data_IF_785831638701
#
_entry.id   IF_785831638701
#
_cell.length_a   1.000
_cell.length_b   1.000
_cell.length_c   1.000
_cell.angle_alpha   90.00
_cell.angle_beta   90.00
_cell.angle_gamma   90.00
#
_symmetry.space_group_name_H-M   'P 1'
#
loop_
_entity.id
_entity.type
_entity.pdbx_description
1 polymer ?
#
# COMPACT_ATOMS: atom_id res chain seq x y z
N UNK A 1 1.87 13.79 9.43
CA UNK A 1 2.14 14.97 9.79
C UNK A 1 4.01 14.68 10.03
N UNK A 2 4.43 16.66 9.52
CA UNK A 2 5.67 16.55 9.06
C UNK A 2 6.12 16.48 10.48
N UNK A 3 7.25 15.35 10.21
CA UNK A 3 8.39 15.31 11.54
C UNK A 3 9.31 16.65 11.70
N UNK A 4 9.58 17.06 10.89
CA UNK A 4 10.18 18.80 10.32
C UNK A 4 9.77 19.49 11.58
N UNK A 5 8.24 19.62 11.70
CA UNK A 5 7.73 20.75 12.41
C UNK A 5 8.31 20.32 13.92
N UNK A 6 8.86 19.30 14.35
CA UNK A 6 9.09 19.35 15.62
C UNK A 6 10.36 18.67 15.84
N UNK A 7 11.39 18.79 14.96
CA UNK A 7 12.75 18.99 15.08
C UNK A 7 12.87 20.45 15.36
N UNK A 8 14.10 20.75 16.24
CA UNK A 8 14.63 21.70 16.87
C UNK A 8 16.29 21.93 17.23
N UNK A 9 16.78 22.73 16.03
CA UNK A 9 18.65 22.61 16.60
C UNK A 9 18.82 22.66 17.71
N UNK A 10 17.84 23.28 18.39
CA UNK A 10 18.42 23.61 20.06
C UNK A 10 17.79 22.60 21.27
N UNK A 11 17.74 21.43 20.08
CA UNK A 11 17.20 19.85 20.88
C UNK A 11 18.32 19.09 20.04
N UNK A 12 19.06 18.71 19.95
CA UNK A 12 20.16 18.54 19.55
C UNK A 12 21.02 18.26 20.19
N UNK A 13 22.10 17.22 20.74
CA UNK A 13 23.30 17.39 21.34
C UNK A 13 23.76 16.53 21.52
N UNK A 14 25.04 16.48 21.35
CA UNK A 14 26.39 15.25 21.33
C UNK A 14 25.76 14.88 23.19
N UNK A 15 25.61 13.89 23.31
CA UNK A 15 25.64 13.37 24.91
C UNK A 15 27.19 12.73 25.62
N UNK A 16 27.25 12.99 26.66
CA UNK A 16 28.31 12.82 27.27
C UNK A 16 28.43 11.31 28.36
N UNK A 17 27.26 11.47 28.42
CA UNK A 17 26.50 10.01 29.67
C UNK A 17 26.63 8.52 28.71
N UNK A 18 26.97 7.82 29.20
CA UNK A 18 27.42 6.35 29.25
C UNK A 18 26.58 5.32 29.29
N UNK A 19 25.24 6.14 29.70
CA UNK A 19 23.86 5.28 30.68
C UNK A 19 22.73 5.94 29.87
N UNK A 20 21.64 5.47 30.08
CA UNK A 20 20.50 5.57 28.95
C UNK A 20 20.25 6.42 29.75
N UNK A 21 19.65 6.50 31.37
CA UNK A 21 19.21 7.85 32.06
C UNK A 21 20.26 9.00 32.16
N UNK A 22 21.52 9.22 32.56
CA UNK A 22 22.22 10.27 31.97
C UNK A 22 22.05 11.22 30.91
N UNK A 23 21.78 10.27 30.09
CA UNK A 23 21.90 10.38 28.59
C UNK A 23 19.86 11.41 28.07
N UNK A 24 19.01 10.64 29.15
CA UNK A 24 17.72 11.87 29.23
C UNK A 24 17.62 12.15 30.60
N UNK A 25 18.52 12.81 31.08
CA UNK A 25 18.26 14.00 32.16
C UNK A 25 19.26 14.97 31.17
N UNK A 26 20.18 14.69 30.40
CA UNK A 26 20.92 15.38 29.32
C UNK A 26 19.63 16.04 28.30
N UNK A 27 18.99 15.25 27.69
CA UNK A 27 17.82 15.76 26.94
C UNK A 27 16.69 16.25 27.52
N UNK A 28 16.32 15.98 28.68
CA UNK A 28 15.42 16.53 29.40
C UNK A 28 15.66 18.45 29.39
N UNK A 29 17.02 18.57 30.04
CA UNK A 29 17.86 19.51 30.30
C UNK A 29 17.34 20.87 28.99
N UNK A 30 17.71 20.28 27.83
CA UNK A 30 17.59 21.18 26.65
C UNK A 30 16.12 21.49 26.33
N UNK A 31 14.86 20.33 26.90
CA UNK A 31 13.72 20.09 27.10
C UNK A 31 12.99 21.54 27.43
N UNK A 32 13.20 21.46 28.88
CA UNK A 32 12.61 21.72 29.58
C UNK A 32 12.79 23.31 30.05
N UNK A 33 14.27 23.40 29.88
CA UNK A 33 14.54 24.94 29.53
C UNK A 33 13.59 25.99 29.17
N UNK A 34 12.65 25.41 27.55
CA UNK A 34 12.07 26.40 27.33
C UNK A 34 10.52 26.34 27.66
N UNK A 35 10.02 25.57 28.50
CA UNK A 35 8.46 25.31 28.90
C UNK A 35 8.89 25.22 30.28
N UNK A 36 7.92 25.94 31.06
CA UNK A 36 7.47 26.33 32.63
C UNK A 36 6.79 24.67 32.97
N UNK A 37 6.04 24.26 31.95
CA UNK A 37 4.77 23.69 32.74
C UNK A 37 5.57 21.82 32.59
N UNK A 38 6.71 21.81 32.19
CA UNK A 38 7.46 20.67 32.35
C UNK A 38 8.39 20.60 33.68
N UNK A 39 8.41 19.35 33.93
CA UNK A 39 8.80 18.92 35.43
C UNK A 39 10.36 18.00 35.16
N UNK A 40 11.33 18.57 35.29
CA UNK A 40 12.37 17.20 34.39
C UNK A 40 12.20 15.90 35.28
N UNK A 41 12.29 16.02 36.32
CA UNK A 41 12.24 14.60 37.34
C UNK A 41 11.11 14.01 37.18
N UNK A 42 10.08 14.59 37.21
CA UNK A 42 8.62 13.55 36.74
C UNK A 42 8.69 13.02 35.62
N UNK A 43 9.04 13.62 34.32
CA UNK A 43 9.20 13.31 32.77
C UNK A 43 10.41 12.07 32.83
N UNK A 44 11.46 12.09 33.30
CA UNK A 44 12.72 11.57 33.55
C UNK A 44 12.24 10.02 34.37
N UNK A 45 11.38 9.95 35.20
CA UNK A 45 10.07 9.20 36.21
C UNK A 45 9.74 8.18 35.03
N UNK A 46 8.93 8.82 34.53
CA UNK A 46 7.67 8.47 33.67
C UNK A 46 8.80 8.00 32.27
N UNK A 47 9.75 8.34 31.64
CA UNK A 47 10.52 7.55 30.49
C UNK A 47 11.15 6.47 31.15
N UNK A 48 11.81 6.39 32.30
CA UNK A 48 12.70 4.91 33.06
C UNK A 48 11.28 4.01 33.23
N UNK A 49 10.00 4.74 34.03
CA UNK A 49 9.16 3.33 34.02
C UNK A 49 8.53 2.57 32.60
N UNK A 50 8.76 3.57 31.75
CA UNK A 50 8.26 3.08 30.46
C UNK A 50 9.12 2.42 29.74
N UNK A 51 10.62 2.57 30.19
CA UNK A 51 11.43 1.90 29.46
C UNK A 51 11.57 0.43 30.10
N UNK A 52 10.93 0.63 31.45
CA UNK A 52 11.26 -0.85 32.42
C UNK A 52 10.47 -1.63 32.14
N UNK A 53 9.08 -0.97 31.06
CA UNK A 53 7.89 -1.86 30.58
C UNK A 53 8.31 -2.91 29.60
N UNK A 54 9.06 -2.20 28.95
CA UNK A 54 9.62 -2.77 27.50
C UNK A 54 10.78 -1.93 26.93
N UNK A 55 11.79 -2.40 26.22
CA UNK A 55 12.73 -1.57 25.53
C UNK A 55 11.96 -0.74 24.46
N UNK A 56 13.00 0.40 24.29
CA UNK A 56 12.53 1.46 23.74
C UNK A 56 13.43 1.63 22.38
N UNK A 57 14.66 0.55 22.42
CA UNK A 57 15.68 0.03 21.24
C UNK A 57 14.99 -0.53 20.19
N UNK A 58 15.65 -0.15 19.01
CA UNK A 58 15.04 -0.04 18.00
C UNK A 58 15.41 -1.07 17.03
N UNK A 59 17.01 -1.51 17.40
CA UNK A 59 18.04 -1.94 16.46
C UNK A 59 18.77 -0.85 15.80
N UNK A 60 20.03 -1.36 15.59
CA UNK A 60 21.06 -0.67 15.07
C UNK A 60 21.58 0.78 15.39
N UNK A 61 21.73 0.23 17.29
CA UNK A 61 22.03 1.68 17.66
C UNK A 61 21.03 2.80 18.18
N UNK A 62 20.05 2.16 17.59
CA UNK A 62 18.93 3.93 18.22
C UNK A 62 17.44 3.33 19.20
N UNK A 63 17.27 4.24 19.50
CA UNK A 63 16.71 4.00 20.85
C UNK A 63 15.64 5.57 20.62
N UNK A 64 14.04 4.98 20.92
CA UNK A 64 12.91 6.19 21.13
C UNK A 64 12.19 6.17 22.28
N UNK A 65 12.96 6.44 23.39
CA UNK A 65 12.43 6.79 24.79
C UNK A 65 11.10 7.62 24.76
N UNK A 66 9.93 7.19 25.15
CA UNK A 66 8.58 8.80 25.32
C UNK A 66 7.91 8.22 26.33
N UNK A 67 7.00 9.16 26.34
CA UNK A 67 6.06 9.65 27.96
C UNK A 67 4.58 10.42 26.94
N UNK A 68 3.91 10.35 27.64
CA UNK A 68 2.60 11.27 27.77
C UNK A 68 2.83 12.69 28.73
N UNK A 69 2.52 13.54 28.67
CA UNK A 69 2.30 14.36 29.88
C UNK A 69 1.63 15.79 29.36
N UNK A 70 0.81 16.35 30.62
CA UNK A 70 0.12 17.02 30.03
C UNK A 70 1.05 18.65 29.60
N UNK A 71 0.60 19.24 28.54
CA UNK A 71 1.16 20.09 28.17
C UNK A 71 0.39 20.66 26.77
N UNK A 72 0.40 22.21 26.81
CA UNK A 72 0.06 22.66 25.65
C UNK A 72 0.83 22.79 24.13
N UNK A 73 2.05 21.97 24.16
CA UNK A 73 2.43 21.76 22.62
C UNK A 73 1.76 19.95 22.63
N UNK A 74 1.69 19.89 21.15
CA UNK A 74 1.17 18.45 20.73
C UNK A 74 2.39 17.54 20.82
N UNK A 75 3.54 18.27 20.62
CA UNK A 75 4.63 16.94 20.53
C UNK A 75 6.23 17.72 20.84
N UNK A 76 6.98 17.14 21.65
CA UNK A 76 8.31 17.81 21.75
C UNK A 76 9.56 16.56 21.41
N UNK A 77 10.35 17.32 20.61
CA UNK A 77 11.14 15.49 19.73
C UNK A 77 12.53 16.67 20.78
N UNK A 78 13.43 15.85 21.27
CA UNK A 78 14.53 15.83 21.27
C UNK A 78 15.42 14.66 21.13
N UNK A 79 16.76 15.24 20.52
CA UNK A 79 17.49 13.88 19.61
C UNK A 79 19.19 14.15 20.17
N UNK A 80 19.66 12.94 20.57
CA UNK A 80 21.20 12.91 21.44
C UNK A 80 21.84 11.47 20.51
N UNK A 81 23.17 12.30 20.25
CA UNK A 81 23.96 11.44 19.53
C UNK A 81 25.00 10.91 20.47
N UNK A 82 25.17 9.62 20.70
CA UNK A 82 26.63 9.46 21.60
C UNK A 82 27.74 8.86 20.50
N UNK A 83 29.12 9.60 20.79
CA UNK A 83 30.21 9.04 19.85
C UNK A 83 30.67 7.63 20.24
N UNK A 84 30.35 7.40 22.02
CA UNK A 84 31.22 6.51 21.77
C UNK A 84 29.88 5.32 22.30
N UNK A 85 28.67 5.42 22.25
CA UNK A 85 27.98 4.48 22.37
C UNK A 85 27.46 3.96 24.07
N UNK A 86 26.23 4.46 23.86
CA UNK A 86 25.24 3.96 25.54
C UNK A 86 25.01 2.65 25.90
N UNK A 87 25.65 2.49 27.01
CA UNK A 87 24.90 0.85 27.13
C UNK A 87 23.45 0.63 27.17
N UNK A 88 22.82 -0.39 27.14
CA UNK A 88 21.36 -0.11 27.23
C UNK A 88 20.57 -1.77 27.89
N UNK A 89 19.88 -1.33 28.94
CA UNK A 89 19.54 -2.43 29.84
C UNK A 89 19.06 -3.51 29.15
N UNK A 90 18.85 -4.75 28.76
CA UNK A 90 18.32 -5.71 27.98
C UNK A 90 18.72 -5.89 26.47
N UNK A 91 19.75 -5.60 26.17
CA UNK A 91 20.46 -5.78 24.95
C UNK A 91 21.93 -6.69 25.28
N UNK A 92 21.92 -7.48 24.44
CA UNK A 92 23.42 -8.34 23.84
C UNK A 92 24.43 -7.58 24.48
N UNK A 93 25.92 -7.10 25.29
CA UNK A 93 26.99 -6.69 25.44
C UNK A 93 27.71 -6.30 24.48
N UNK A 94 27.47 -6.31 23.03
CA UNK A 94 27.66 -6.08 21.78
C UNK A 94 26.91 -4.45 21.27
N UNK A 95 26.09 -4.57 21.83
CA UNK A 95 24.72 -3.54 21.36
C UNK A 95 25.01 -2.49 22.13
N UNK A 96 25.70 -1.03 21.41
CA UNK A 96 25.48 -0.08 21.82
C UNK A 96 24.82 1.34 21.14
N UNK A 97 24.02 2.05 21.80
CA UNK A 97 23.15 2.83 21.61
C UNK A 97 23.86 4.43 21.09
N UNK A 98 23.87 5.01 19.92
CA UNK A 98 24.65 6.17 19.31
C UNK A 98 23.41 7.03 19.15
N UNK A 99 22.19 6.69 18.63
CA UNK A 99 21.26 7.55 18.68
C UNK A 99 20.02 7.81 19.57
N UNK A 100 19.71 8.62 20.26
CA UNK A 100 18.61 8.54 21.18
C UNK A 100 17.47 9.61 20.57
N UNK A 101 15.92 9.24 20.16
CA UNK A 101 14.98 10.17 20.00
C UNK A 101 13.85 10.30 21.17
N UNK A 102 14.05 11.04 21.77
CA UNK A 102 13.13 11.72 23.09
C UNK A 102 11.94 12.02 22.95
N UNK A 103 10.77 11.22 22.96
CA UNK A 103 9.23 11.74 22.71
C UNK A 103 8.72 12.47 23.94
N UNK A 104 8.33 13.94 23.90
CA UNK A 104 7.32 13.70 24.56
C UNK A 104 6.31 14.56 23.92
N UNK A 105 5.01 13.70 24.59
CA UNK A 105 3.40 13.60 23.69
C UNK A 105 2.65 14.44 24.27
N UNK A 106 1.72 15.77 24.40
CA UNK A 106 0.59 16.10 24.39
C UNK A 106 -0.25 14.86 24.87
N UNK A 107 -0.60 15.06 25.93
CA UNK A 107 -2.20 14.31 26.61
C UNK A 107 -3.16 14.08 25.72
N UNK A 108 -3.66 15.08 24.94
CA UNK A 108 -4.95 15.33 24.04
C UNK A 108 -4.13 15.70 22.68
N UNK A 109 -2.83 14.95 21.83
CA UNK A 109 -2.02 14.84 21.00
C UNK A 109 -2.86 13.95 20.62
N UNK A 110 -3.29 14.22 19.53
CA UNK A 110 -4.11 12.85 18.15
C UNK A 110 -3.01 12.08 17.63
N UNK A 111 -3.30 11.23 17.19
CA UNK A 111 -1.76 10.26 16.31
C UNK A 111 -0.58 10.36 16.83
N UNK A 112 -0.26 10.16 18.19
CA UNK A 112 0.91 9.54 19.01
C UNK A 112 1.90 8.96 18.28
N UNK A 113 0.98 7.69 18.16
CA UNK A 113 1.32 6.10 17.59
C UNK A 113 1.94 6.12 16.30
N UNK A 114 1.10 7.26 15.35
CA UNK A 114 1.53 7.46 14.12
C UNK A 114 3.23 8.09 14.02
N UNK A 115 3.55 8.58 14.99
CA UNK A 115 4.45 9.87 15.51
C UNK A 115 5.93 8.60 15.39
N UNK A 116 5.49 7.99 16.50
CA UNK A 116 6.49 6.75 16.79
C UNK A 116 6.52 5.71 15.67
N UNK A 117 5.63 5.18 14.75
CA UNK A 117 5.69 4.57 13.67
C UNK A 117 6.75 5.30 12.72
N UNK A 118 6.28 6.18 12.61
CA UNK A 118 6.82 7.15 11.35
C UNK A 118 8.41 7.43 11.98
N UNK A 119 9.18 7.43 12.82
CA UNK A 119 10.25 7.72 13.54
C UNK A 119 10.64 6.42 13.36
N UNK A 120 10.02 5.22 13.80
CA UNK A 120 10.57 3.99 13.72
C UNK A 120 10.66 3.60 12.68
N UNK A 121 10.15 3.97 11.56
CA UNK A 121 10.38 3.15 10.00
C UNK A 121 11.51 3.74 9.70
N UNK A 122 12.26 5.24 9.70
CA UNK A 122 13.15 5.79 9.42
C UNK A 122 14.38 5.09 9.82
N UNK A 123 14.05 5.26 11.30
CA UNK A 123 15.31 4.22 11.94
C UNK A 123 15.66 2.99 11.23
N UNK A 124 14.60 2.33 10.74
CA UNK A 124 15.14 0.86 10.72
C UNK A 124 16.66 0.59 9.04
N UNK A 125 16.66 2.21 8.63
CA UNK A 125 17.48 1.57 7.10
C UNK A 125 18.76 2.04 7.79
N UNK A 126 19.62 0.77 7.73
CA UNK A 126 20.67 0.89 8.38
C UNK A 126 22.18 1.98 7.86
N UNK A 127 21.80 2.47 6.81
CA UNK A 127 22.92 3.38 5.95
C UNK A 127 22.19 5.03 6.53
N UNK A 128 20.90 4.58 6.78
CA UNK A 128 20.80 6.53 7.90
C UNK A 128 21.21 6.91 8.87
N UNK A 129 21.51 5.44 9.60
CA UNK A 129 21.53 5.30 10.89
C UNK A 129 23.08 5.89 11.25
N UNK A 130 23.72 5.00 10.37
CA UNK A 130 25.16 5.31 10.27
C UNK A 130 25.87 6.43 9.60
N UNK A 131 24.88 6.73 8.53
CA UNK A 131 25.17 8.73 7.99
C UNK A 131 24.78 9.23 9.68
N UNK A 132 23.32 9.48 10.41
CA UNK A 132 23.27 10.00 11.06
C UNK A 132 24.36 10.17 12.31
N UNK A 133 24.55 8.90 12.50
CA UNK A 133 25.31 8.42 13.88
C UNK A 133 27.08 9.17 13.23
N UNK A 134 27.47 8.92 12.08
CA UNK A 134 28.91 9.68 11.68
C UNK A 134 28.78 11.32 10.75
N UNK A 135 27.75 11.61 11.35
CA UNK A 135 27.93 13.21 11.47
C UNK A 135 28.93 13.75 11.80
N UNK A 136 29.89 14.88 11.14
CA UNK A 136 30.94 15.52 11.53
C UNK A 136 31.00 16.29 12.89
N UNK A 137 29.57 16.97 12.64
CA UNK A 137 29.38 18.14 13.67
C UNK A 137 28.14 18.40 14.06
N UNK A 138 27.34 18.52 14.90
CA UNK A 138 26.00 18.90 15.45
C UNK A 138 25.06 20.20 14.26
N UNK A 139 25.69 20.83 13.41
CA UNK A 139 24.89 21.05 12.34
C UNK A 139 24.93 20.07 11.05
N UNK A 140 25.68 19.40 10.93
CA UNK A 140 25.33 18.70 9.96
C UNK A 140 24.57 17.36 9.97
N UNK A 141 24.14 17.03 11.32
CA UNK A 141 23.62 16.16 12.15
C UNK A 141 22.36 16.76 12.09
N UNK A 142 21.84 17.86 12.44
CA UNK A 142 20.79 18.36 12.20
C UNK A 142 20.30 18.75 10.53
N UNK A 143 21.07 19.16 9.37
CA UNK A 143 20.66 19.00 8.06
C UNK A 143 20.78 17.64 7.66
N UNK A 144 21.44 16.85 8.52
CA UNK A 144 21.21 14.99 7.83
C UNK A 144 19.86 14.70 8.77
N UNK A 145 19.22 14.87 9.59
CA UNK A 145 18.24 15.12 10.06
C UNK A 145 17.16 15.68 9.83
N UNK A 146 17.12 16.80 9.43
CA UNK A 146 16.24 17.38 8.70
C UNK A 146 15.98 17.08 7.03
N UNK A 147 17.28 16.84 6.49
CA UNK A 147 16.90 16.31 4.97
C UNK A 147 17.39 14.63 5.53
N UNK A 148 16.85 13.75 6.14
CA UNK A 148 17.25 12.58 6.58
C UNK A 148 15.89 12.09 7.22
N UNK A 149 14.93 13.05 8.40
CA UNK A 149 13.54 12.91 8.33
C UNK A 149 12.94 13.59 7.02
N UNK A 150 13.68 14.24 6.54
CA UNK A 150 12.96 14.98 5.17
C UNK A 150 14.22 14.23 4.03
N UNK A 151 14.02 12.82 4.27
CA UNK A 151 14.33 12.16 2.80
C UNK A 151 13.60 13.44 1.80
N UNK A 152 14.29 13.95 1.03
CA UNK A 152 14.20 14.82 0.23
C UNK A 152 13.83 16.43 0.27
N UNK A 153 14.48 17.29 0.35
CA UNK A 153 14.40 18.98 0.32
C UNK A 153 15.57 19.48 0.06
N UNK A 154 15.83 19.35 -1.03
CA UNK A 154 16.34 20.39 -2.15
C UNK A 154 14.82 20.13 -3.42
N UNK A 155 14.55 18.54 -3.22
CA UNK A 155 13.98 18.68 -4.49
C UNK A 155 12.26 18.48 -4.07
N UNK A 156 12.10 18.50 -2.86
CA UNK A 156 10.26 18.80 -2.62
C UNK A 156 10.07 20.02 -2.77
N UNK A 157 10.54 20.99 -2.91
CA UNK A 157 9.83 22.51 -3.33
C UNK A 157 10.01 22.49 -4.84
N UNK A 158 10.85 22.38 -5.02
CA UNK A 158 11.13 21.91 -7.19
C UNK A 158 10.14 21.21 -7.54
N UNK A 159 9.68 19.82 -6.83
CA UNK A 159 8.80 18.72 -6.73
C UNK A 159 7.45 18.99 -7.19
N UNK A 160 7.35 20.00 -5.84
CA UNK A 160 6.03 20.38 -5.77
C UNK A 160 5.34 21.53 -6.78
N UNK A 161 6.66 22.08 -7.36
CA UNK A 161 6.26 23.51 -8.19
C UNK A 161 6.21 22.12 -9.46
N UNK A 162 6.89 21.38 -9.73
CA UNK A 162 6.95 20.32 -10.89
C UNK A 162 5.97 19.60 -10.92
N UNK A 163 5.36 18.69 -9.93
CA UNK A 163 3.56 18.46 -9.89
C UNK A 163 2.80 19.32 -10.35
N UNK A 164 3.08 20.22 -9.40
CA UNK A 164 1.88 21.08 -9.86
C UNK A 164 1.48 21.79 -11.06
N UNK A 165 3.34 22.13 -11.99
CA UNK A 165 3.26 22.13 -13.52
C UNK A 165 2.80 21.01 -14.27
N UNK A 166 2.66 19.31 -13.70
CA UNK A 166 2.90 18.38 -14.48
C UNK A 166 1.15 18.26 -14.13
N UNK A 167 0.43 18.24 -13.30
CA UNK A 167 -1.12 18.37 -13.13
C UNK A 167 -1.61 19.65 -13.83
N UNK A 168 -1.01 20.62 -14.12
CA UNK A 168 -1.55 21.67 -14.88
C UNK A 168 -1.70 20.92 -16.62
N UNK A 169 -0.70 20.66 -16.82
CA UNK A 169 -0.37 20.45 -17.91
C UNK A 169 -1.24 19.00 -18.85
N UNK A 170 -1.59 17.92 -17.29
CA UNK A 170 -2.43 17.64 -17.52
C UNK A 170 -4.22 17.84 -17.83
N UNK A 171 -4.18 18.71 -17.14
CA UNK A 171 -5.53 19.44 -17.32
C UNK A 171 -5.69 20.10 -18.91
N UNK A 172 -4.42 20.84 -19.01
CA UNK A 172 -5.11 20.74 -20.77
C UNK A 172 -4.52 19.73 -21.68
N UNK A 173 -4.29 18.88 -21.62
CA UNK A 173 -3.76 17.73 -22.25
C UNK A 173 -5.16 16.97 -22.29
N UNK A 174 -5.69 16.82 -20.78
CA UNK A 174 -7.00 16.20 -20.92
C UNK A 174 -8.18 16.91 -21.80
N UNK A 175 -8.21 18.06 -21.32
CA UNK A 175 -9.06 19.32 -22.27
C UNK A 175 -8.64 19.25 -23.78
N UNK A 176 -7.56 19.36 -24.61
CA UNK A 176 -7.34 19.19 -25.68
C UNK A 176 -7.65 18.10 -26.25
N UNK A 177 -7.59 16.85 -25.68
CA UNK A 177 -7.44 15.50 -26.22
C UNK A 177 -8.86 15.26 -25.59
N UNK A 178 -10.13 15.95 -25.22
CA UNK A 178 -11.54 15.54 -24.77
C UNK A 178 -11.71 14.21 -24.25
N UNK A 179 -10.61 14.58 -23.03
CA UNK A 179 -10.50 13.49 -21.91
C UNK A 179 -11.80 13.65 -20.48
N UNK A 180 -12.81 12.33 -20.91
CA UNK A 180 -14.23 12.73 -19.41
C UNK A 180 -13.34 12.56 -17.88
N UNK A 181 -12.08 12.30 -17.57
CA UNK A 181 -11.81 12.17 -16.57
C UNK A 181 -10.25 12.21 -16.67
N UNK A 182 -9.71 12.71 -15.31
CA UNK A 182 -8.03 12.30 -14.89
C UNK A 182 -7.64 11.63 -13.83
N UNK A 183 -7.32 10.96 -14.48
CA UNK A 183 -6.83 9.57 -13.32
C UNK A 183 -5.40 9.71 -12.82
N UNK A 184 -5.71 10.09 -11.42
CA UNK A 184 -4.52 10.21 -10.38
C UNK A 184 -3.97 9.14 -9.63
N UNK A 185 -2.65 8.64 -9.94
CA UNK A 185 -2.18 7.52 -9.47
C UNK A 185 -1.44 8.31 -8.02
N UNK A 186 -2.31 8.07 -7.09
CA UNK A 186 -1.84 8.50 -5.99
C UNK A 186 -0.57 7.28 -4.41
N UNK A 187 -0.44 6.51 -5.54
CA UNK A 187 1.14 5.60 -5.00
C UNK A 187 2.15 6.05 -5.31
N UNK A 188 2.23 7.22 -6.15
CA UNK A 188 3.39 8.04 -6.13
C UNK A 188 4.19 8.83 -4.92
N UNK A 189 3.04 9.36 -4.20
CA UNK A 189 3.24 9.76 -3.22
C UNK A 189 3.16 9.00 -1.76
N UNK A 190 4.10 9.00 -0.78
CA UNK A 190 4.51 8.08 0.11
C UNK A 190 3.21 8.89 1.37
N UNK A 191 2.04 8.85 1.73
CA UNK A 191 1.35 9.30 2.78
C UNK A 191 0.00 9.93 2.13
N UNK A 192 0.25 10.14 0.92
CA UNK A 192 -1.20 10.43 0.08
C UNK A 192 -0.72 11.62 -0.16
N UNK A 193 -1.95 12.19 -0.79
CA UNK A 193 -1.60 13.62 -2.28
C UNK A 193 -1.39 14.67 -1.49
N UNK A 194 -0.58 15.77 -1.43
CA UNK A 194 -0.60 16.97 -1.01
C UNK A 194 -1.92 17.73 -0.98
N UNK A 195 -2.39 18.17 -0.35
CA UNK A 195 -3.64 19.14 -0.44
C UNK A 195 -3.33 20.72 -0.87
N UNK A 196 -4.47 21.00 -1.97
CA UNK A 196 -4.50 22.12 -2.89
C UNK A 196 -3.50 21.74 -3.75
N UNK A 197 -3.34 20.50 -4.32
CA UNK A 197 -2.70 20.57 -6.40
C UNK A 197 -3.68 20.24 -6.82
N UNK A 198 -5.25 19.77 -6.51
CA UNK A 198 -5.74 19.01 -7.49
C UNK A 198 -6.76 19.42 -7.99
N UNK A 199 -6.85 20.82 -8.07
CA UNK A 199 -8.17 21.37 -8.48
C UNK A 199 -8.62 21.25 -9.76
N UNK A 200 -9.88 20.54 -10.22
CA UNK A 200 -9.77 20.37 -12.18
C UNK A 200 -11.27 20.98 -11.99
N UNK A 201 -11.82 21.20 -13.24
CA UNK A 201 -12.95 21.04 -13.64
C UNK A 201 -13.68 20.16 -14.43
N UNK A 202 -12.42 19.06 -14.88
CA UNK A 202 -12.49 17.54 -15.23
C UNK A 202 -12.66 16.55 -14.18
N UNK A 203 -13.17 15.55 -14.23
CA UNK A 203 -13.94 14.89 -13.07
C UNK A 203 -12.11 13.90 -12.67
N UNK A 204 -12.01 13.61 -11.77
CA UNK A 204 -10.97 13.77 -10.98
C UNK A 204 -10.93 12.02 -10.69
N UNK A 205 -9.94 11.12 -10.83
CA UNK A 205 -10.54 10.01 -10.45
C UNK A 205 -9.30 9.45 -9.42
N UNK A 206 -9.09 9.41 -7.95
CA UNK A 206 -7.46 9.62 -7.12
C UNK A 206 -7.83 7.56 -7.41
N UNK A 207 -6.57 6.69 -7.68
CA UNK A 207 -6.03 5.50 -7.34
C UNK A 207 -5.19 5.53 -6.35
N UNK A 208 -5.42 4.74 -5.45
CA UNK A 208 -3.93 4.37 -4.10
C UNK A 208 -4.55 2.99 -3.86
N UNK A 209 -2.78 2.40 -3.68
CA UNK A 209 -3.14 1.02 -3.01
C UNK A 209 -3.70 0.57 -1.27
N UNK A 210 -3.54 2.36 -0.48
CA UNK A 210 -4.05 2.40 0.50
C UNK A 210 -5.01 3.11 0.84
N UNK A 211 -6.26 2.57 1.75
CA UNK A 211 -7.48 3.45 2.03
C UNK A 211 -6.59 4.63 2.53
N UNK A 212 -6.54 5.88 1.66
CA UNK A 212 -6.19 6.96 1.74
C UNK A 212 -7.38 7.42 2.82
N UNK A 213 -7.14 7.90 3.73
CA UNK A 213 -8.21 8.18 4.79
C UNK A 213 -8.15 9.66 4.74
N UNK A 214 -9.33 10.39 3.59
CA UNK A 214 -9.43 11.50 3.33
C UNK A 214 -9.15 12.47 4.66
N UNK A 215 -8.30 13.58 4.88
CA UNK A 215 -8.31 14.11 5.81
C UNK A 215 -9.59 15.01 5.83
N UNK A 216 -10.20 14.92 6.76
CA UNK A 216 -11.62 15.71 7.20
C UNK A 216 -11.66 17.13 7.23
N UNK A 217 -11.45 17.58 6.24
CA UNK A 217 -11.42 18.99 6.18
C UNK A 217 -12.55 19.58 5.35
N UNK A 218 -13.55 20.67 6.18
CA UNK A 218 -15.32 20.44 5.50
C UNK A 218 -14.95 21.72 3.91
N UNK A 219 -13.78 21.33 3.29
CA UNK A 219 -13.23 22.43 2.29
C UNK A 219 -13.36 21.30 1.28
N UNK A 220 -14.48 20.96 0.43
CA UNK A 220 -14.81 20.19 -0.78
C UNK A 220 -13.72 19.55 -1.57
N UNK A 221 -14.23 18.10 -1.45
CA UNK A 221 -13.31 16.87 -2.06
C UNK A 221 -12.58 17.44 -3.03
N UNK A 222 -11.58 17.26 -3.41
CA UNK A 222 -10.28 17.44 -3.95
C UNK A 222 -10.71 16.78 -5.48
N UNK A 223 -11.22 15.42 -5.09
CA UNK A 223 -11.42 14.46 -6.27
C UNK A 223 -12.77 14.24 -6.13
N UNK A 224 -13.78 13.78 -7.39
CA UNK A 224 -14.88 13.42 -7.37
C UNK A 224 -15.06 11.70 -7.11
N UNK A 225 -14.22 10.73 -7.49
CA UNK A 225 -14.39 9.32 -6.76
C UNK A 225 -12.77 8.79 -6.65
N UNK A 226 -12.58 7.99 -6.04
CA UNK A 226 -11.84 7.56 -4.77
C UNK A 226 -11.38 6.01 -4.94
N UNK A 227 -10.70 5.47 -6.08
CA UNK A 227 -10.67 4.02 -5.87
C UNK A 227 -9.60 3.61 -5.14
N UNK A 228 -9.62 2.43 -4.50
CA UNK A 228 -8.67 1.69 -3.69
C UNK A 228 -8.31 0.71 -4.62
N UNK A 229 -6.89 0.29 -4.99
CA UNK A 229 -6.91 -0.75 -5.56
C UNK A 229 -5.66 -1.49 -4.74
N UNK A 230 -6.39 -2.02 -4.11
CA UNK A 230 -5.37 -3.05 -3.81
C UNK A 230 -4.18 -3.80 -4.73
N UNK A 231 -2.92 -3.30 -4.53
CA UNK A 231 -2.30 -3.29 -5.45
C UNK A 231 -1.52 -4.18 -6.85
N UNK A 232 -2.04 -4.00 -8.02
CA UNK A 232 -1.67 -4.60 -9.05
C UNK A 232 -0.55 -4.74 -9.59
N UNK A 233 0.82 -4.92 -9.47
CA UNK A 233 2.15 -4.75 -10.27
C UNK A 233 2.85 -3.12 -9.73
N UNK A 234 4.04 -3.24 -9.93
CA UNK A 234 4.93 -2.31 -9.61
C UNK A 234 4.56 -1.60 -11.21
N UNK A 235 4.75 -2.20 -11.99
CA UNK A 235 4.49 -1.59 -13.40
C UNK A 235 3.38 -0.65 -13.77
N UNK A 236 3.83 0.15 -14.56
CA UNK A 236 2.87 2.02 -14.85
C UNK A 236 1.63 1.37 -15.55
N UNK A 237 1.99 0.59 -16.55
CA UNK A 237 0.86 -0.53 -17.59
C UNK A 237 -0.07 -0.93 -16.93
N UNK A 238 0.18 -1.93 -15.74
CA UNK A 238 -0.21 -2.97 -14.89
C UNK A 238 -1.09 -2.11 -14.20
N UNK A 239 -0.35 -1.28 -13.32
CA UNK A 239 -1.37 -0.29 -12.22
C UNK A 239 -2.49 0.53 -13.19
N UNK A 240 -1.92 0.58 -14.54
CA UNK A 240 -3.01 1.20 -14.99
C UNK A 240 -4.43 1.05 -15.93
N UNK A 241 -4.16 -0.42 -16.05
CA UNK A 241 -5.08 -1.72 -16.46
C UNK A 241 -5.82 -1.79 -15.20
N UNK A 242 -5.45 -1.91 -14.26
CA UNK A 242 -6.71 -2.45 -12.97
C UNK A 242 -7.13 -1.70 -12.76
N UNK A 243 -6.50 0.10 -12.89
CA UNK A 243 -7.10 1.13 -12.01
C UNK A 243 -8.66 1.62 -13.10
N UNK A 244 -8.21 1.26 -14.15
CA UNK A 244 -9.06 1.53 -15.41
C UNK A 244 -10.45 0.45 -15.45
N UNK A 245 -9.61 -1.27 -15.18
CA UNK A 245 -11.23 -2.10 -14.74
C UNK A 245 -11.99 -1.86 -13.48
N UNK A 246 -11.17 -1.35 -12.82
CA UNK A 246 -11.81 -0.77 -11.15
C UNK A 246 -12.72 0.14 -11.32
N UNK A 247 -12.69 1.16 -12.18
CA UNK A 247 -13.17 2.53 -12.33
C UNK A 247 -14.07 1.32 -12.96
N UNK A 248 -14.15 0.97 -14.18
CA UNK A 248 -15.36 0.43 -15.22
C UNK A 248 -16.50 -0.52 -14.39
N UNK A 249 -15.87 -1.05 -13.07
CA UNK A 249 -16.61 -1.81 -12.49
C UNK A 249 -17.71 -1.14 -11.39
N UNK A 250 -16.89 0.11 -10.83
CA UNK A 250 -17.69 1.07 -10.01
C UNK A 250 -18.52 1.68 -10.81
N UNK A 251 -18.45 1.24 -12.37
CA UNK A 251 -19.34 2.56 -13.30
C UNK A 251 -18.27 4.05 -13.24
N UNK A 252 -17.44 3.90 -12.03
CA UNK A 252 -17.28 5.60 -12.61
C UNK A 252 -16.56 5.60 -14.05
N UNK A 253 -16.32 4.57 -14.94
CA UNK A 253 -15.91 5.36 -16.19
C UNK A 253 -16.62 4.39 -17.31
N UNK A 254 -16.77 4.70 -18.63
CA UNK A 254 -17.71 3.90 -19.34
C UNK A 254 -16.06 3.71 -20.70
N UNK A 255 -16.59 2.28 -21.43
CA UNK A 255 -15.55 1.64 -22.45
C UNK A 255 -15.25 2.87 -23.63
N UNK A 256 -16.61 3.85 -23.59
CA UNK A 256 -16.07 4.46 -24.92
C UNK A 256 -15.26 6.07 -24.42
N UNK A 257 -14.63 6.27 -23.00
CA UNK A 257 -14.50 7.05 -22.14
C UNK A 257 -12.80 7.57 -22.84
N UNK A 258 -12.63 8.37 -22.95
CA UNK A 258 -10.90 8.48 -23.18
C UNK A 258 -10.46 9.29 -21.77
N UNK A 259 -9.62 8.49 -21.31
CA UNK A 259 -9.04 9.11 -19.92
C UNK A 259 -7.61 9.91 -19.93
N UNK A 260 -7.23 10.88 -19.07
CA UNK A 260 -5.41 11.17 -18.97
C UNK A 260 -5.45 10.27 -17.62
N UNK A 261 -4.18 9.92 -17.41
CA UNK A 261 -3.47 9.43 -16.74
C UNK A 261 -2.15 10.43 -16.11
N UNK A 262 -2.10 10.69 -14.71
CA UNK A 262 -0.73 10.97 -13.86
C UNK A 262 -0.31 10.21 -13.02
N UNK A 263 0.84 9.59 -13.23
CA UNK A 263 1.57 9.77 -12.44
C UNK A 263 3.05 9.48 -12.48
N UNK A 264 3.56 8.63 -11.39
CA UNK A 264 5.09 8.62 -11.24
C UNK A 264 5.45 7.29 -10.27
N UNK A 265 6.64 7.13 -10.75
CA UNK A 265 7.22 5.70 -9.91
C UNK A 265 6.36 5.83 -8.12
N UNK A 266 6.23 4.55 -7.74
CA UNK A 266 5.66 4.32 -6.55
C UNK A 266 6.41 4.92 -5.45
N UNK A 267 5.79 5.62 -4.35
CA UNK A 267 7.02 6.31 -3.29
C UNK A 267 7.92 7.27 -3.85
N UNK A 268 8.42 7.77 -5.27
CA UNK A 268 9.08 8.98 -5.82
C UNK A 268 8.40 10.62 -5.17
N UNK A 269 7.31 10.66 -5.22
CA UNK A 269 6.75 11.72 -4.69
C UNK A 269 6.52 12.74 -5.58
N UNK A 270 7.04 12.06 -6.71
CA UNK A 270 7.26 13.09 -8.17
C UNK A 270 6.16 12.47 -9.19
N UNK A 271 5.16 13.36 -10.08
CA UNK A 271 5.07 12.98 -11.07
C UNK A 271 5.82 13.10 -12.38
N UNK A 272 5.97 11.72 -13.00
CA UNK A 272 7.06 11.73 -14.33
C UNK A 272 6.62 11.13 -15.68
N UNK A 273 4.89 10.76 -15.29
CA UNK A 273 4.39 10.02 -16.82
C UNK A 273 3.14 10.50 -16.75
N UNK A 274 2.45 11.06 -17.84
CA UNK A 274 1.31 11.33 -18.49
C UNK A 274 1.06 10.64 -19.48
N UNK A 275 -0.11 10.20 -19.57
CA UNK A 275 -0.72 9.16 -20.52
C UNK A 275 -2.37 9.91 -20.77
N UNK A 276 -2.97 9.36 -22.25
CA UNK A 276 -3.65 9.47 -22.64
C UNK A 276 -4.18 8.14 -23.22
N UNK A 277 -5.28 7.88 -22.54
CA UNK A 277 -5.98 6.14 -23.18
C UNK A 277 -7.64 6.27 -23.60
N UNK A 278 -7.22 5.95 -24.41
CA UNK A 278 -9.16 5.52 -25.19
C UNK A 278 -8.74 3.65 -24.89
N UNK A 279 -10.05 3.92 -23.56
CA UNK A 279 -10.19 2.23 -22.94
C UNK A 279 -10.63 1.43 -23.89
N UNK A 280 -11.73 2.15 -25.00
CA UNK A 280 -12.14 0.85 -25.69
C UNK A 280 -10.98 0.13 -26.50
N UNK A 281 -9.66 1.33 -26.90
CA UNK A 281 -8.24 0.44 -27.71
C UNK A 281 -8.02 -0.76 -27.00
N UNK A 282 -7.23 0.06 -25.32
CA UNK A 282 -6.73 -0.58 -24.80
C UNK A 282 -6.99 -2.13 -24.58
N UNK A 283 -8.64 -1.78 -23.87
CA UNK A 283 -9.48 -3.33 -23.75
C UNK A 283 -10.11 -3.75 -25.13
N UNK A 284 -9.89 -3.87 -26.19
CA UNK A 284 -10.53 -3.74 -27.41
C UNK A 284 -10.63 -5.48 -27.61
N UNK A 285 -9.67 -6.04 -26.83
CA UNK A 285 -9.50 -7.59 -26.72
C UNK A 285 -10.56 -8.03 -25.98
N UNK A 286 -10.89 -7.78 -25.15
CA UNK A 286 -11.47 -8.42 -23.88
C UNK A 286 -13.35 -8.19 -24.17
N UNK A 287 -13.43 -6.47 -24.89
CA UNK A 287 -14.48 -6.73 -25.16
C UNK A 287 -15.07 -7.18 -26.47
N UNK A 288 -14.52 -8.20 -27.00
CA UNK A 288 -14.77 -8.69 -28.45
C UNK A 288 -16.50 -8.34 -29.23
N UNK A 289 -16.12 -6.59 -29.21
CA UNK A 289 -17.17 -5.86 -29.90
C UNK A 289 -18.70 -5.54 -29.06
N UNK A 290 -18.17 -6.02 -27.69
CA UNK A 290 -19.43 -5.31 -26.87
C UNK A 290 -19.39 -4.64 -25.53
N UNK A 291 -19.81 -3.74 -24.89
CA UNK A 291 -19.59 -3.50 -23.91
C UNK A 291 -19.88 -3.23 -22.42
N UNK A 292 -20.06 -5.05 -21.81
CA UNK A 292 -20.12 -5.71 -20.66
C UNK A 292 -18.78 -5.78 -20.58
N UNK A 293 -17.98 -5.68 -19.64
CA UNK A 293 -17.27 -6.37 -18.62
C UNK A 293 -17.42 -7.66 -18.22
N UNK A 294 -18.20 -7.46 -17.01
CA UNK A 294 -19.13 -7.91 -16.13
C UNK A 294 -19.71 -9.24 -17.13
N UNK A 295 -20.52 -10.49 -16.59
CA UNK A 295 -21.17 -10.98 -16.34
C UNK A 295 -22.41 -10.39 -16.01
N UNK A 296 -23.49 -10.39 -16.31
CA UNK A 296 -24.96 -9.84 -15.47
C UNK A 296 -25.17 -10.26 -14.02
N UNK A 297 -24.38 -11.50 -13.70
CA UNK A 297 -24.43 -12.03 -13.10
C UNK A 297 -23.79 -11.96 -11.35
N UNK A 298 -22.31 -11.16 -12.06
CA UNK A 298 -21.62 -10.98 -11.25
C UNK A 298 -21.81 -9.55 -10.54
N UNK A 299 -21.48 -9.66 -9.10
CA UNK A 299 -21.45 -8.64 -8.83
C UNK A 299 -19.56 -7.74 -8.73
N UNK A 300 -19.73 -6.94 -8.94
CA UNK A 300 -18.75 -5.73 -8.94
C UNK A 300 -17.61 -5.98 -7.77
N UNK A 301 -18.51 -5.80 -6.42
CA UNK A 301 -17.16 -5.79 -5.29
C UNK A 301 -17.01 -7.38 -5.30
N UNK A 302 -17.62 -8.55 -5.58
CA UNK A 302 -17.01 -9.90 -5.39
C UNK A 302 -15.98 -9.90 -6.60
N UNK A 303 -16.05 -9.82 -7.79
CA UNK A 303 -14.98 -9.26 -8.68
C UNK A 303 -13.91 -8.83 -7.81
N UNK A 304 -13.87 -7.83 -7.83
CA UNK A 304 -12.50 -6.31 -6.64
C UNK A 304 -12.32 -7.66 -6.01
N UNK A 305 -12.90 -8.70 -4.84
CA UNK A 305 -12.69 -8.80 -3.71
C UNK A 305 -11.53 -10.50 -4.61
N UNK A 306 -11.97 -10.86 -5.03
CA UNK A 306 -11.24 -12.19 -5.85
C UNK A 306 -10.11 -11.19 -6.66
N UNK A 307 -10.01 -10.59 -7.19
CA UNK A 307 -8.72 -10.00 -7.35
C UNK A 307 -7.73 -9.83 -6.76
N UNK A 308 -8.10 -8.92 -5.67
CA UNK A 308 -7.57 -8.81 -4.69
C UNK A 308 -6.87 -9.74 -3.53
N UNK A 309 -7.87 -11.11 -3.42
CA UNK A 309 -7.14 -11.94 -2.97
C UNK A 309 -6.06 -12.74 -3.94
N UNK A 310 -6.85 -12.81 -5.20
CA UNK A 310 -4.95 -13.06 -6.12
C UNK A 310 -3.79 -12.45 -6.15
N UNK A 311 -4.18 -11.65 -5.85
CA UNK A 311 -2.87 -10.96 -5.93
C UNK A 311 -2.07 -10.76 -4.34
N UNK A 312 -3.03 -10.86 -3.22
CA UNK A 312 -2.74 -11.42 -2.15
C UNK A 312 -1.57 -12.67 -1.74
N UNK A 313 -2.44 -13.56 -2.73
CA UNK A 313 -1.92 -14.68 -3.24
C UNK A 313 -0.49 -14.84 -4.07
N UNK A 314 -0.42 -13.63 -4.68
CA UNK A 314 0.57 -13.69 -5.74
C UNK A 314 1.97 -12.87 -5.28
N UNK A 315 1.68 -11.90 -4.01
CA UNK A 315 2.96 -11.51 -3.45
C UNK A 315 2.96 -12.55 -2.24
N UNK A 316 1.94 -12.54 -1.04
CA UNK A 316 2.55 -13.12 -0.28
C UNK A 316 2.96 -15.16 0.06
N UNK A 317 2.18 -15.71 -1.56
CA UNK A 317 2.36 -16.78 -1.34
C UNK A 317 1.48 -17.70 -0.27
N UNK A 318 2.21 -19.27 -0.31
CA UNK A 318 1.65 -19.80 1.43
C UNK A 318 2.75 -19.92 2.02
N UNK A 319 3.40 -19.76 3.01
CA UNK A 319 4.36 -19.86 4.18
C UNK A 319 5.52 -19.31 3.35
N UNK A 320 5.43 -18.28 2.44
CA UNK A 320 6.21 -17.31 2.16
C UNK A 320 6.96 -17.69 0.20
N UNK A 321 6.12 -19.14 -0.07
CA UNK A 321 6.25 -20.24 -1.13
C UNK A 321 5.28 -19.86 -2.70
N UNK A 322 5.92 -19.36 -3.42
CA UNK A 322 4.57 -19.16 -4.57
C UNK A 322 3.40 -20.31 -4.44
N UNK A 323 2.38 -20.31 -5.06
CA UNK A 323 1.18 -21.02 -4.78
C UNK A 323 0.40 -20.39 -6.53
N UNK A 324 0.10 -21.48 -7.17
CA UNK A 324 -0.36 -21.21 -8.20
C UNK A 324 -2.13 -21.55 -8.18
N UNK A 325 -2.91 -20.51 -8.55
CA UNK A 325 -4.31 -20.88 -8.38
C UNK A 325 -5.47 -20.36 -9.04
N UNK A 326 -6.30 -20.86 -9.54
CA UNK A 326 -7.24 -20.40 -10.61
C UNK A 326 -8.48 -20.42 -10.05
N UNK A 327 -8.94 -19.37 -9.82
CA UNK A 327 -11.07 -18.54 -9.69
C UNK A 327 -11.13 -18.41 -10.55
N UNK A 328 -12.93 -18.74 -10.74
CA UNK A 328 -13.50 -19.07 -11.45
C UNK A 328 -15.21 -18.38 -11.23
N UNK A 329 -15.27 -16.89 -11.62
CA UNK A 329 -16.56 -16.36 -11.00
C UNK A 329 -17.72 -16.20 -12.03
N UNK A 330 -19.36 -16.87 -11.62
CA UNK A 330 -20.08 -16.57 -12.55
C UNK A 330 -21.30 -16.93 -12.04
N UNK A 331 -21.89 -17.59 -13.28
CA UNK A 331 -23.38 -18.64 -13.08
C UNK A 331 -22.77 -19.91 -12.70
N UNK A 332 -23.01 -20.21 -11.44
CA UNK A 332 -22.38 -21.50 -10.92
C UNK A 332 -22.81 -22.63 -11.53
N UNK A 333 -24.58 -22.37 -12.48
CA UNK A 333 -25.13 -23.64 -12.66
C UNK A 333 -24.38 -23.97 -14.25
N UNK A 334 -23.49 -23.11 -14.61
CA UNK A 334 -23.20 -23.58 -16.03
C UNK A 334 -21.63 -23.67 -15.89
N UNK A 335 -20.77 -23.19 -14.77
CA UNK A 335 -19.74 -23.67 -14.18
C UNK A 335 -19.62 -25.22 -13.79
N UNK A 336 -20.30 -25.56 -12.71
CA UNK A 336 -20.73 -26.86 -12.56
C UNK A 336 -20.47 -27.61 -13.48
N UNK A 337 -21.50 -27.41 -14.83
CA UNK A 337 -21.52 -28.78 -15.62
C UNK A 337 -20.42 -28.59 -16.09
N UNK A 338 -19.61 -27.84 -16.08
CA UNK A 338 -18.10 -27.91 -17.06
C UNK A 338 -16.49 -28.75 -15.77
N UNK A 339 -16.92 -28.62 -14.61
CA UNK A 339 -16.38 -28.92 -13.94
C UNK A 339 -16.34 -30.38 -12.88
N UNK A 340 -15.22 -30.86 -12.41
CA UNK A 340 -15.34 -32.38 -11.69
C UNK A 340 -14.99 -31.74 -10.65
N UNK A 341 -15.38 -32.57 -8.86
CA UNK A 341 -14.45 -32.31 -7.89
C UNK A 341 -13.11 -33.47 -8.09
N UNK A 342 -11.99 -33.02 -7.92
CA UNK A 342 -10.63 -33.41 -7.67
C UNK A 342 -10.67 -33.92 -6.15
N UNK A 343 -10.78 -33.11 -5.19
CA UNK A 343 -11.09 -33.69 -3.61
C UNK A 343 -12.57 -33.20 -3.23
N UNK A 344 -12.46 -33.58 -1.72
CA UNK A 344 -13.84 -33.43 -1.23
C UNK A 344 -13.60 -31.93 -0.90
N UNK A 345 -14.86 -31.16 -1.10
CA UNK A 345 -14.89 -29.55 -1.45
C UNK A 345 -15.28 -29.32 0.11
N UNK A 346 -13.94 -28.68 0.54
CA UNK A 346 -13.70 -28.19 2.27
C UNK A 346 -14.66 -27.18 2.41
N UNK A 347 -15.49 -26.48 1.77
CA UNK A 347 -16.65 -25.95 1.80
C UNK A 347 -18.09 -26.40 2.62
N UNK A 348 -18.36 -27.43 1.85
CA UNK A 348 -19.94 -28.81 1.89
C UNK A 348 -20.28 -28.38 3.45
N UNK A 349 -21.04 -28.09 3.87
CA UNK A 349 -21.88 -27.91 5.05
C UNK A 349 -21.64 -26.72 5.75
N UNK A 350 -20.68 -25.62 5.13
CA UNK A 350 -21.04 -24.52 6.19
C UNK A 350 -22.10 -23.71 5.24
N UNK A 351 -22.56 -22.57 6.08
CA UNK A 351 -23.27 -21.29 5.70
C UNK A 351 -22.85 -20.71 4.23
N UNK A 352 -23.77 -20.12 3.32
CA UNK A 352 -23.38 -19.02 2.77
C UNK A 352 -22.56 -17.91 2.90
N UNK A 353 -23.27 -17.47 4.18
CA UNK A 353 -22.85 -16.22 5.19
C UNK A 353 -21.17 -16.44 5.31
N UNK A 354 -20.93 -17.88 5.77
CA UNK A 354 -20.01 -17.95 6.51
C UNK A 354 -18.65 -18.22 4.88
N UNK A 355 -19.18 -18.92 3.99
CA UNK A 355 -18.25 -18.99 2.83
C UNK A 355 -18.28 -17.83 1.82
N UNK A 356 -18.42 -17.03 2.17
CA UNK A 356 -18.81 -15.54 1.32
C UNK A 356 -17.51 -15.22 0.92
N UNK A 357 -17.04 -14.78 -0.20
CA UNK A 357 -15.76 -14.28 -0.27
C UNK A 357 -15.35 -12.77 -0.07
N UNK A 358 -16.34 -12.03 -0.02
CA UNK A 358 -16.94 -10.75 0.52
C UNK A 358 -17.01 -10.92 2.75
N UNK A 359 -16.78 -11.82 2.84
CA UNK A 359 -16.40 -12.46 4.14
C UNK A 359 -14.63 -11.67 4.53
N UNK A 360 -14.42 -11.01 5.43
CA UNK A 360 -12.85 -10.56 5.91
C UNK A 360 -12.27 -11.97 6.55
N UNK A 361 -13.13 -12.56 7.08
CA UNK A 361 -12.01 -13.89 7.86
C UNK A 361 -11.74 -14.79 6.43
N UNK A 362 -12.49 -15.01 5.37
CA UNK A 362 -12.23 -15.94 4.41
C UNK A 362 -11.07 -15.48 3.28
N UNK A 363 -9.92 -14.66 3.70
CA UNK A 363 -8.43 -14.21 3.37
C UNK A 363 -7.66 -15.79 3.44
N UNK A 364 -7.43 -16.10 4.34
CA UNK A 364 -6.59 -17.18 5.60
C UNK A 364 -7.28 -18.74 5.06
N UNK A 365 -8.76 -18.92 4.60
CA UNK A 365 -8.98 -19.90 4.45
C UNK A 365 -9.42 -19.99 2.95
N UNK A 366 -9.00 -18.99 2.24
CA UNK A 366 -8.90 -19.19 0.58
C UNK A 366 -7.62 -19.12 0.25
N UNK A 367 -6.41 -19.05 1.33
CA UNK A 367 -5.06 -18.85 1.36
C UNK A 367 -4.50 -20.16 1.64
N UNK A 368 -5.48 -21.25 2.34
CA UNK A 368 -4.86 -22.31 3.13
C UNK A 368 -5.59 -23.29 1.80
N UNK A 369 -6.35 -23.20 1.53
CA UNK A 369 -7.15 -23.88 0.27
C UNK A 369 -6.17 -24.05 -0.90
N UNK A 370 -5.95 -22.87 -0.92
CA UNK A 370 -5.33 -22.12 -2.93
C UNK A 370 -3.84 -23.51 -3.05
N UNK A 371 -3.36 -24.17 -2.00
CA UNK A 371 -2.37 -25.04 -2.03
C UNK A 371 -3.16 -26.32 -2.78
N UNK A 372 -4.63 -26.83 -2.60
CA UNK A 372 -4.87 -27.62 -2.98
C UNK A 372 -5.22 -27.75 -5.07
N UNK A 373 -5.28 -28.72 -5.51
CA UNK A 373 -4.38 -28.44 -7.20
C UNK A 373 -6.49 -28.12 -7.30
N UNK A 374 -5.98 -27.77 -8.52
CA UNK A 374 -7.99 -27.36 -8.77
C UNK A 374 -8.85 -25.54 -9.34
N UNK A 375 -9.59 -25.66 -9.47
CA UNK A 375 -10.11 -24.06 -9.30
C UNK A 375 -11.30 -24.13 -7.94
N UNK A 376 -11.24 -23.17 -7.63
CA UNK A 376 -11.77 -21.96 -6.76
C UNK A 376 -13.44 -21.92 -7.63
N UNK A 377 -14.38 -22.10 -7.16
CA UNK A 377 -15.80 -22.08 -7.83
C UNK A 377 -16.65 -20.73 -7.28
N UNK A 378 -16.84 -19.78 -7.32
CA UNK A 378 -17.17 -18.71 -6.50
C UNK A 378 -18.96 -18.32 -7.70
N UNK A 379 -20.12 -18.24 -6.95
CA UNK A 379 -20.58 -17.57 -7.76
C UNK A 379 -20.62 -15.99 -7.99
N UNK A 380 -21.39 -15.97 -8.50
CA UNK A 380 -21.29 -14.53 -8.38
C UNK A 380 -22.02 -13.06 -7.85
N UNK A 381 -22.35 -13.82 -6.92
CA UNK A 381 -22.92 -12.86 -5.60
C UNK A 381 -21.48 -13.03 -4.56
N UNK A 382 -20.70 -14.26 -4.47
CA UNK A 382 -19.60 -14.14 -3.98
C UNK A 382 -19.38 -15.65 -3.17
N UNK A 383 -20.48 -16.57 -2.93
CA UNK A 383 -20.69 -17.39 -2.46
C UNK A 383 -19.46 -18.36 -3.08
N UNK A 384 -18.67 -18.84 -1.99
CA UNK A 384 -17.64 -20.12 -2.46
C UNK A 384 -18.33 -21.36 -2.78
N UNK A 385 -18.55 -21.98 -3.61
CA UNK A 385 -19.31 -23.25 -3.49
C UNK A 385 -18.15 -23.99 -3.78
N UNK A 386 -16.92 -24.08 -4.27
CA UNK A 386 -15.94 -25.40 -4.16
C UNK A 386 -14.73 -25.41 -4.24
N UNK A 387 -13.75 -25.86 -3.34
CA UNK A 387 -12.29 -25.46 -4.05
C UNK A 387 -11.71 -26.90 -4.29
N UNK A 388 -10.69 -27.28 -5.36
CA UNK A 388 -10.12 -28.16 -5.99
C UNK A 388 -10.82 -28.98 -6.85
N UNK A 389 -11.38 -27.78 -8.07
CA UNK A 389 -12.43 -28.42 -9.03
C UNK A 389 -11.55 -28.61 -10.41
N UNK A 390 -11.57 -29.63 -11.18
CA UNK A 390 -11.11 -30.30 -12.36
C UNK A 390 -11.82 -29.44 -13.25
N UNK A 391 -11.26 -28.36 -13.86
CA UNK A 391 -12.07 -27.18 -15.11
C UNK A 391 -12.13 -28.67 -16.28
N UNK A 392 -13.13 -28.97 -16.75
CA UNK A 392 -13.15 -29.94 -18.02
C UNK A 392 -14.11 -29.07 -19.30
N UNK A 393 -13.27 -28.08 -19.48
CA UNK A 393 -13.53 -27.14 -20.78
C UNK A 393 -12.53 -27.18 -21.50
N UNK A 394 -12.61 -27.42 -22.82
CA UNK A 394 -11.30 -27.83 -23.69
C UNK A 394 -12.10 -26.93 -24.86
N UNK A 395 -10.84 -26.50 -25.12
CA UNK A 395 -11.12 -25.23 -26.52
C UNK A 395 -9.87 -25.58 -27.27
N UNK A 396 -9.64 -26.40 -28.27
CA UNK A 396 -9.24 -26.89 -29.37
C UNK A 396 -8.64 -25.60 -30.19
N UNK A 397 -8.71 -24.16 -30.33
CA UNK A 397 -8.95 -23.24 -31.52
C UNK A 397 -8.22 -22.21 -30.76
N UNK A 398 -7.95 -22.48 -29.39
CA UNK A 398 -7.48 -20.82 -28.65
C UNK A 398 -5.89 -21.54 -28.71
N UNK A 399 -5.28 -20.42 -29.41
CA UNK A 399 -3.47 -20.35 -28.88
C UNK A 399 -3.01 -19.29 -27.97
N UNK A 400 -2.70 -20.10 -26.69
CA UNK A 400 -1.93 -19.17 -25.78
C UNK A 400 -0.69 -18.85 -26.17
N UNK A 401 -0.46 -17.64 -25.49
CA UNK A 401 1.11 -17.43 -25.80
C UNK A 401 2.10 -18.23 -25.06
N UNK A 402 3.51 -18.73 -25.16
CA UNK A 402 4.42 -19.72 -24.58
C UNK A 402 4.57 -19.27 -23.26
N UNK A 403 4.87 -20.40 -22.37
CA UNK A 403 4.77 -20.32 -21.45
C UNK A 403 3.91 -20.06 -20.73
N UNK A 404 2.75 -20.39 -20.89
CA UNK A 404 1.57 -20.28 -19.67
C UNK A 404 1.36 -21.72 -19.34
N UNK A 405 0.82 -22.35 -18.24
CA UNK A 405 0.46 -23.43 -18.14
C UNK A 405 -1.30 -23.57 -18.10
N UNK A 406 -1.15 -25.57 -17.75
CA UNK A 406 -2.82 -25.95 -17.84
C UNK A 406 -3.63 -25.01 -17.34
N UNK A 407 -4.02 -24.53 -16.11
CA UNK A 407 -4.66 -23.62 -15.63
C UNK A 407 -4.93 -22.06 -16.10
N UNK A 408 -3.95 -21.72 -17.09
CA UNK A 408 -4.61 -20.63 -18.00
C UNK A 408 -5.07 -21.25 -19.05
N UNK A 409 -4.97 -22.27 -19.70
CA UNK A 409 -5.79 -23.07 -20.64
C UNK A 409 -7.27 -23.60 -20.55
N UNK A 410 -6.94 -23.96 -19.40
CA UNK A 410 -8.46 -23.64 -18.36
C UNK A 410 -9.27 -22.84 -18.51
N UNK A 411 -8.34 -22.07 -17.66
CA UNK A 411 -8.95 -20.27 -17.67
C UNK A 411 -9.91 -19.40 -18.91
N UNK A 412 -8.99 -19.72 -19.74
CA UNK A 412 -9.39 -19.26 -21.19
C UNK A 412 -10.84 -20.18 -21.60
N UNK A 413 -10.54 -21.34 -21.83
CA UNK A 413 -11.82 -22.36 -22.14
C UNK A 413 -13.18 -22.30 -21.37
N UNK A 414 -13.03 -22.17 -20.16
CA UNK A 414 -14.16 -22.09 -19.15
C UNK A 414 -14.58 -20.79 -19.35
N UNK A 415 -13.55 -19.17 -19.31
CA UNK A 415 -14.39 -18.29 -19.28
C UNK A 415 -14.96 -18.15 -20.64
N UNK A 416 -14.82 -18.86 -21.63
CA UNK A 416 -15.42 -18.66 -22.87
C UNK A 416 -17.12 -19.33 -23.17
N UNK A 417 -16.69 -20.85 -22.48
CA UNK A 417 -17.66 -21.92 -22.36
C UNK A 417 -19.00 -21.45 -21.87
N UNK A 418 -18.46 -20.85 -20.51
CA UNK A 418 -19.58 -20.62 -19.34
C UNK A 418 -20.03 -19.40 -19.17
N UNK A 419 -19.48 -18.16 -19.92
CA UNK A 419 -19.57 -17.08 -20.57
C UNK A 419 -18.87 -16.76 -18.83
N UNK A 420 -18.46 -16.89 -18.02
CA UNK A 420 -17.71 -16.52 -16.72
C UNK A 420 -16.61 -15.75 -16.85
N UNK A 421 -16.19 -15.04 -15.77
CA UNK A 421 -14.72 -14.68 -15.23
C UNK A 421 -13.78 -15.84 -14.50
N UNK A 422 -12.29 -15.76 -14.96
CA UNK A 422 -11.90 -16.77 -14.85
C UNK A 422 -10.38 -15.71 -14.31
N UNK A 423 -9.90 -15.96 -12.93
CA UNK A 423 -8.32 -15.01 -12.49
C UNK A 423 -7.57 -16.05 -12.16
N UNK A 424 -6.32 -16.27 -12.64
CA UNK A 424 -5.09 -17.26 -12.63
C UNK A 424 -4.03 -16.37 -12.30
N UNK A 425 -3.41 -17.05 -10.97
CA UNK A 425 -2.63 -16.76 -10.06
C UNK A 425 -1.40 -17.81 -10.77
N UNK A 426 -0.46 -17.52 -10.99
CA UNK A 426 1.37 -17.97 -11.86
C UNK A 426 1.69 -18.63 -10.19
N UNK A 427 2.31 -19.50 -10.32
CA UNK A 427 3.51 -19.87 -9.59
C UNK A 427 4.85 -18.84 -9.77
N UNK A 428 4.42 -18.00 -10.47
CA UNK A 428 5.71 -17.11 -11.30
C UNK A 428 5.50 -15.45 -10.21
N UNK A 429 3.97 -15.77 -9.49
CA UNK A 429 3.29 -14.57 -9.03
C UNK A 429 2.75 -13.07 -10.04
N UNK A 430 2.28 -14.00 -11.16
CA UNK A 430 1.76 -13.08 -12.36
C UNK A 430 0.03 -13.24 -11.76
N UNK A 431 -0.56 -12.37 -12.12
CA UNK A 431 -2.22 -12.33 -12.16
C UNK A 431 -2.95 -11.86 -13.42
N UNK A 432 -3.44 -12.99 -13.62
CA UNK A 432 -4.33 -12.84 -15.18
C UNK A 432 -5.45 -13.01 -14.87
N UNK A 433 -6.73 -12.20 -15.20
CA UNK A 433 -7.97 -12.26 -15.52
C UNK A 433 -8.38 -12.60 -17.04
N UNK A 434 -9.38 -13.59 -16.91
CA UNK A 434 -9.45 -14.14 -17.99
C UNK A 434 -10.96 -13.98 -18.60
N UNK A 435 -11.62 -13.35 -19.58
CA UNK A 435 -13.13 -13.07 -20.23
C UNK A 435 -12.74 -13.36 -21.39
N UNK A 436 -14.22 -14.60 -21.74
CA UNK A 436 -14.34 -15.10 -23.35
C UNK A 436 -13.11 -15.29 -23.97
N UNK A 437 -12.63 -16.29 -23.26
CA UNK A 437 -11.20 -16.76 -23.61
C UNK A 437 -10.16 -16.00 -23.78
N UNK A 438 -10.35 -14.43 -23.40
CA UNK A 438 -9.28 -13.18 -23.55
C UNK A 438 -8.36 -13.48 -22.39
N UNK A 439 -7.33 -12.84 -22.66
CA UNK A 439 -6.68 -12.80 -21.29
C UNK A 439 -6.35 -11.12 -21.28
N UNK A 440 -5.99 -10.81 -20.31
CA UNK A 440 -5.29 -9.67 -19.57
C UNK A 440 -4.82 -9.63 -18.54
N UNK A 441 -3.27 -9.25 -18.60
CA UNK A 441 -2.47 -9.41 -17.21
C UNK A 441 -2.73 -8.44 -16.50
N UNK A 442 -2.99 -8.51 -15.22
CA UNK A 442 -3.31 -7.59 -14.25
C UNK A 442 -1.92 -7.60 -13.45
N UNK A 443 -1.28 -8.46 -13.04
CA UNK A 443 -0.14 -8.31 -12.37
C UNK A 443 1.20 -8.63 -13.47
N UNK A 444 2.40 -8.49 -13.28
CA UNK A 444 3.32 -9.16 -14.22
C UNK A 444 3.67 -9.78 -13.07
N UNK A 445 5.10 -11.12 -13.90
CA UNK A 445 6.05 -11.74 -12.94
C UNK A 445 7.06 -11.07 -12.38
N UNK A 446 6.73 -11.58 -11.22
CA UNK A 446 8.23 -11.04 -10.51
C UNK A 446 9.78 -11.36 -10.85
N UNK A 447 10.39 -10.10 -11.31
CA UNK A 447 11.51 -10.11 -11.48
C UNK A 447 12.73 -10.74 -10.42
N UNK A 448 13.00 -11.83 -10.89
CA UNK A 448 13.68 -12.56 -10.08
C UNK A 448 15.04 -11.23 -9.72
#
# INVERSE_FOLDING_TARGET
MRLEKIIARSRIIDLHSSTLRGALEELLSVCAEKFDDLKPESLLRGLLARESTMTTYLGHGVSLPHVRVKMKRRYILAIGRSRTGIRHEGTNDEERVNLIFMLLAGDRAPNYLQVLASIARQVREPELVQNLANAPDLDTLYERLVGGFDGIRPVQAQQNRTNRLLFREAQRVASGAACSAIMVFGDTFIGGIPAGILRSKIKTILVSRNAVEQPASEDKEDFNVTLQVRAFSNQRMSQLRSAILMALTHGALNFTDRICCIGGVAGSNQFDTLSVVEIEREFQTLLTGRNDLLPVDVKPEVLERVIAVATELAIEGREGKPVGSLFVVGDINKVEKLSKPLVLNPFYGYKEEDRNILNPFMDETVKEFSSIDGAFLIGGDGVLESAGSLIQAVDPEHSLPGGLGSRHAAAAAISLKAQCIAIVVSSSGQVTLFRRGVMLPLMDRRSQ
#
